data_IF_456730833408
#
_entry.id   IF_456730833408
#
_cell.length_a   1.000
_cell.length_b   1.000
_cell.length_c   1.000
_cell.angle_alpha   90.00
_cell.angle_beta   90.00
_cell.angle_gamma   90.00
#
_symmetry.space_group_name_H-M   'P 1'
#
loop_
_entity.id
_entity.type
_entity.pdbx_description
1 polymer ?
#
# COMPACT_ATOMS: atom_id res chain seq x y z
N UNK A 1 13.58 -23.77 5.23
CA UNK A 1 14.41 -22.45 5.95
C UNK A 1 15.60 -22.35 5.38
N UNK A 2 16.27 -21.73 4.06
CA UNK A 2 17.33 -21.29 3.59
C UNK A 2 17.93 -20.63 4.77
N UNK A 3 19.29 -20.51 4.65
CA UNK A 3 20.05 -20.07 5.58
C UNK A 3 19.84 -18.54 4.72
N UNK A 4 19.55 -17.34 5.59
CA UNK A 4 19.48 -15.90 5.16
C UNK A 4 20.49 -15.79 4.20
N UNK A 5 20.92 -15.24 2.97
CA UNK A 5 21.95 -14.56 2.05
C UNK A 5 23.06 -14.13 2.90
N UNK A 6 24.26 -14.92 2.49
CA UNK A 6 25.55 -14.50 3.50
C UNK A 6 25.24 -13.05 3.50
N UNK A 7 24.59 -12.26 2.32
CA UNK A 7 24.68 -10.94 1.88
C UNK A 7 23.71 -10.78 2.92
N UNK A 8 22.78 -11.03 3.46
CA UNK A 8 22.01 -10.33 4.42
C UNK A 8 22.19 -9.97 6.13
N UNK A 9 23.54 -11.55 6.29
CA UNK A 9 23.92 -11.45 7.49
C UNK A 9 25.23 -10.10 7.68
N UNK A 10 25.46 -10.02 6.60
CA UNK A 10 26.96 -8.40 6.54
C UNK A 10 26.31 -7.34 6.84
N UNK A 11 24.75 -7.04 5.78
CA UNK A 11 24.06 -5.45 5.75
C UNK A 11 23.62 -5.75 7.47
N UNK A 12 23.16 -6.84 8.06
CA UNK A 12 22.68 -6.73 9.40
C UNK A 12 23.80 -5.74 10.02
N UNK A 13 25.01 -7.00 10.40
CA UNK A 13 26.28 -6.40 11.10
C UNK A 13 26.80 -5.01 11.17
N UNK A 14 26.70 -4.55 9.35
CA UNK A 14 27.48 -3.81 9.31
C UNK A 14 26.63 -2.30 8.41
N UNK A 15 25.21 -2.47 9.04
CA UNK A 15 24.26 -1.18 9.23
C UNK A 15 25.01 0.21 8.83
N UNK A 16 25.23 0.22 10.15
CA UNK A 16 25.93 1.87 10.09
C UNK A 16 26.73 2.13 10.05
N UNK A 17 28.23 1.37 9.40
CA UNK A 17 29.25 1.72 7.83
C UNK A 17 28.39 1.83 6.71
N UNK A 18 27.61 1.31 6.46
CA UNK A 18 27.22 1.06 5.18
C UNK A 18 26.25 2.45 4.62
N UNK A 19 25.41 3.08 5.60
CA UNK A 19 24.50 4.28 5.97
C UNK A 19 25.59 5.77 6.28
N UNK A 20 26.55 5.43 6.81
CA UNK A 20 27.52 6.54 7.31
C UNK A 20 28.04 6.36 5.61
N UNK A 21 29.01 5.66 4.66
CA UNK A 21 29.28 5.81 4.08
C UNK A 21 28.54 5.86 2.33
N UNK A 22 26.80 6.06 2.64
CA UNK A 22 26.44 6.35 1.76
C UNK A 22 26.37 8.22 2.03
N UNK A 23 26.28 8.64 3.08
CA UNK A 23 26.40 10.14 2.91
C UNK A 23 27.96 10.94 1.94
N UNK A 24 28.80 9.84 2.07
CA UNK A 24 30.09 10.80 1.71
C UNK A 24 31.19 9.09 1.67
N UNK A 25 32.36 9.42 1.38
CA UNK A 25 33.71 9.13 1.76
C UNK A 25 34.39 8.69 2.14
N UNK A 26 35.15 7.95 2.99
CA UNK A 26 35.47 7.70 4.41
C UNK A 26 36.62 7.04 4.46
N UNK A 27 37.62 7.22 4.58
CA UNK A 27 39.06 6.82 5.07
C UNK A 27 38.77 5.19 6.31
N UNK A 28 39.66 4.48 6.88
CA UNK A 28 38.85 3.73 8.17
C UNK A 28 39.91 4.55 9.03
N UNK A 29 40.39 5.39 8.85
CA UNK A 29 40.91 6.52 10.36
C UNK A 29 39.40 6.97 10.95
N UNK A 30 39.35 7.79 9.99
CA UNK A 30 37.59 9.06 10.20
C UNK A 30 36.61 8.25 10.02
N UNK A 31 36.61 7.07 10.04
CA UNK A 31 35.49 5.56 10.49
C UNK A 31 35.10 5.45 12.52
N UNK A 32 37.19 5.08 12.41
CA UNK A 32 37.08 4.95 13.91
C UNK A 32 36.73 6.18 14.53
N UNK A 33 37.06 7.31 14.47
CA UNK A 33 36.51 8.54 14.89
C UNK A 33 34.91 9.00 14.99
N UNK A 34 34.07 8.39 13.73
CA UNK A 34 33.12 9.19 13.10
C UNK A 34 32.00 7.98 14.11
N UNK A 35 32.21 6.55 14.05
CA UNK A 35 31.57 5.35 14.32
C UNK A 35 32.08 4.96 15.72
N UNK A 36 33.14 5.46 16.57
CA UNK A 36 33.83 5.12 17.94
C UNK A 36 33.95 3.89 17.92
N UNK A 37 34.17 2.74 16.74
CA UNK A 37 34.63 1.52 16.92
C UNK A 37 36.19 1.37 16.39
N UNK A 38 36.70 0.48 17.47
CA UNK A 38 38.21 -0.27 17.38
C UNK A 38 38.65 -0.23 15.86
N UNK A 39 39.93 0.35 15.38
CA UNK A 39 40.43 -0.40 14.08
C UNK A 39 40.54 -1.45 13.61
N UNK A 40 40.71 -2.40 14.74
CA UNK A 40 40.09 -3.77 13.96
C UNK A 40 38.92 -4.30 13.27
N UNK A 41 38.05 -3.70 14.58
CA UNK A 41 36.51 -3.56 14.23
C UNK A 41 36.31 -2.92 12.19
N UNK A 42 36.82 -1.92 12.25
CA UNK A 42 36.77 -0.99 10.92
C UNK A 42 37.51 -1.89 9.64
N UNK A 43 38.88 -1.76 9.76
CA UNK A 43 39.40 -2.87 8.93
C UNK A 43 38.40 -3.94 8.66
N UNK A 44 38.09 -4.88 9.05
CA UNK A 44 37.04 -6.02 8.90
C UNK A 44 36.37 -5.94 8.24
N UNK A 45 35.03 -4.67 9.18
CA UNK A 45 33.92 -4.28 8.33
C UNK A 45 33.98 -3.99 7.21
N UNK A 46 35.06 -3.51 6.72
CA UNK A 46 35.31 -2.40 5.06
C UNK A 46 35.58 -3.69 4.15
N UNK A 47 36.40 -4.95 4.98
CA UNK A 47 36.87 -5.67 4.20
C UNK A 47 35.82 -6.98 4.09
N UNK A 48 35.08 -7.02 4.65
CA UNK A 48 33.91 -7.49 4.30
C UNK A 48 32.89 -6.91 3.77
N UNK A 49 32.54 -6.07 3.61
CA UNK A 49 31.35 -4.97 2.81
C UNK A 49 32.16 -4.95 1.47
N UNK A 50 33.68 -4.77 1.30
CA UNK A 50 34.41 -4.71 -0.05
C UNK A 50 34.02 -5.85 -1.06
N UNK A 51 34.29 -7.02 0.15
CA UNK A 51 34.37 -8.28 0.02
C UNK A 51 33.07 -9.05 -0.94
N UNK A 52 32.17 -8.17 -0.53
CA UNK A 52 30.29 -8.17 -0.10
C UNK A 52 30.06 -7.53 -1.90
N UNK A 53 30.95 -6.62 -2.11
CA UNK A 53 30.55 -5.69 -3.41
C UNK A 53 29.56 -4.44 -2.64
N UNK A 54 29.54 -4.28 -1.20
CA UNK A 54 28.58 -3.14 -0.79
C UNK A 54 29.48 -2.39 -0.60
N UNK A 55 30.81 -1.82 -0.80
CA UNK A 55 31.13 -0.90 -0.27
C UNK A 55 32.47 -1.46 -1.48
N UNK A 56 32.92 0.06 -2.47
CA UNK A 56 34.08 0.18 -3.00
C UNK A 56 35.33 1.25 -2.71
N UNK A 57 36.15 1.07 -3.13
CA UNK A 57 37.88 2.02 -2.77
C UNK A 57 37.69 2.97 -3.58
N UNK A 58 37.53 4.41 -3.50
CA UNK A 58 38.32 5.10 -3.93
C UNK A 58 39.16 6.13 -3.73
N UNK A 59 39.62 7.32 -4.50
CA UNK A 59 40.70 7.84 -4.58
C UNK A 59 40.74 8.78 -2.59
N UNK A 60 39.65 9.18 -2.21
CA UNK A 60 39.20 9.55 -1.51
C UNK A 60 38.95 8.88 -0.15
N UNK A 61 38.84 7.56 0.12
CA UNK A 61 38.50 6.71 0.67
C UNK A 61 37.39 5.73 0.33
N UNK A 62 36.54 4.98 1.06
CA UNK A 62 35.62 4.07 1.04
C UNK A 62 34.56 4.67 0.70
N UNK A 63 33.51 3.85 -0.33
CA UNK A 63 31.96 4.57 -0.56
C UNK A 63 31.27 3.32 -0.48
N UNK A 64 29.50 3.52 -0.27
CA UNK A 64 28.68 2.62 -0.13
C UNK A 64 28.50 2.84 -1.70
N UNK A 65 28.16 1.46 -2.44
CA UNK A 65 28.37 0.99 -3.89
C UNK A 65 26.52 1.27 -4.07
N UNK A 66 26.21 1.15 -4.99
CA UNK A 66 24.38 0.95 -5.27
C UNK A 66 23.90 0.18 -4.30
N UNK A 67 24.43 -1.33 -5.02
CA UNK A 67 23.59 -2.51 -4.11
C UNK A 67 24.24 -1.90 -3.03
N UNK A 68 24.76 -1.87 -1.95
CA UNK A 68 25.32 -2.02 -0.51
C UNK A 68 24.00 -0.65 -0.30
N UNK A 69 23.84 0.43 -0.81
CA UNK A 69 22.71 1.40 -0.90
C UNK A 69 21.48 1.15 -0.56
N UNK A 70 20.94 0.42 -1.46
CA UNK A 70 19.75 -0.18 -1.65
C UNK A 70 19.19 -1.30 -0.58
N UNK A 71 20.28 -2.08 -0.71
CA UNK A 71 20.49 -2.68 0.74
C UNK A 71 20.34 -2.58 2.20
N UNK A 72 21.16 -1.30 2.22
CA UNK A 72 20.76 -0.57 4.04
C UNK A 72 19.58 -0.04 3.94
N UNK A 73 19.07 0.14 2.73
CA UNK A 73 17.72 1.48 2.73
C UNK A 73 16.51 -0.04 2.85
N UNK A 74 16.84 -0.83 2.31
CA UNK A 74 15.53 -2.15 2.20
C UNK A 74 15.79 -2.30 3.94
N UNK A 75 16.76 -2.72 4.35
CA UNK A 75 17.26 -3.28 5.45
C UNK A 75 16.88 -2.40 6.69
N UNK A 76 17.22 -1.33 6.57
CA UNK A 76 16.33 -0.12 7.77
C UNK A 76 15.37 -0.32 7.67
N UNK A 77 14.23 -0.10 6.35
CA UNK A 77 12.98 -0.16 5.75
C UNK A 77 12.07 -1.06 6.88
N UNK A 78 12.90 -2.35 7.04
CA UNK A 78 12.63 -3.58 7.48
C UNK A 78 12.62 -3.73 8.95
N UNK A 79 13.58 -2.94 9.33
CA UNK A 79 13.60 -2.80 10.69
C UNK A 79 12.40 -2.26 11.39
N UNK A 80 12.31 -0.90 10.74
CA UNK A 80 11.39 0.15 11.27
C UNK A 80 9.86 -0.57 11.15
N UNK A 81 9.54 -1.30 9.77
CA UNK A 81 8.12 -1.87 9.55
C UNK A 81 8.18 -2.56 11.17
N UNK A 82 9.44 -3.38 11.31
CA UNK A 82 9.30 -5.00 12.22
C UNK A 82 9.15 -4.15 14.22
N UNK A 83 9.91 -2.92 13.87
CA UNK A 83 9.45 -2.17 15.50
C UNK A 83 7.89 -1.51 15.03
N UNK A 84 7.27 -1.61 14.12
CA UNK A 84 5.47 -0.56 14.30
C UNK A 84 5.13 -1.70 14.52
N UNK A 85 5.21 -3.14 13.40
CA UNK A 85 4.31 -4.04 13.88
C UNK A 85 4.48 -4.88 15.58
N UNK A 86 5.70 -4.60 16.08
CA UNK A 86 5.69 -5.40 17.59
C UNK A 86 5.12 -3.75 18.44
N UNK A 87 5.17 -2.99 18.34
CA UNK A 87 4.69 -1.73 18.93
C UNK A 87 2.79 -2.24 18.94
N UNK A 88 2.74 -2.93 17.84
CA UNK A 88 1.36 -2.87 17.78
C UNK A 88 0.56 -4.30 18.10
N UNK A 89 1.22 -5.32 18.41
CA UNK A 89 1.43 -6.70 18.69
C UNK A 89 -0.06 -7.05 19.54
N UNK A 90 -0.17 -6.27 20.67
CA UNK A 90 -0.68 -6.70 21.89
C UNK A 90 -2.33 -5.70 21.28
N UNK A 91 -2.16 -4.40 20.35
CA UNK A 91 -3.57 -4.46 20.18
C UNK A 91 -4.05 -5.39 18.94
N UNK A 92 -3.07 -5.54 17.63
CA UNK A 92 -3.52 -6.84 16.88
C UNK A 92 -3.89 -7.91 17.75
N UNK A 93 -3.51 -8.47 18.70
CA UNK A 93 -3.55 -9.63 19.03
C UNK A 93 -4.95 -10.63 18.84
N UNK A 94 -5.92 -10.04 18.75
CA UNK A 94 -7.40 -10.78 18.59
C UNK A 94 -7.63 -11.14 17.15
N UNK A 95 -6.75 -10.23 16.24
CA UNK A 95 -7.07 -10.61 14.58
C UNK A 95 -6.50 -11.89 14.33
N UNK A 96 -7.24 -12.43 13.47
CA UNK A 96 -6.68 -14.06 12.55
C UNK A 96 -5.89 -13.83 12.12
N UNK A 97 -4.73 -14.70 11.31
CA UNK A 97 -3.39 -14.98 10.73
C UNK A 97 -3.70 -14.03 9.34
N UNK A 98 -4.95 -14.43 8.51
CA UNK A 98 -5.94 -14.65 7.76
C UNK A 98 -6.04 -13.00 7.02
N UNK A 99 -6.28 -12.11 7.94
CA UNK A 99 -6.69 -10.72 7.99
C UNK A 99 -5.60 -9.79 6.90
N UNK A 100 -5.99 -9.32 5.83
CA UNK A 100 -4.90 -8.60 5.23
C UNK A 100 -5.16 -6.93 5.35
N UNK A 101 -3.73 -6.86 6.10
CA UNK A 101 -3.39 -5.60 7.00
C UNK A 101 -2.27 -5.53 6.21
N UNK A 102 -1.66 -4.63 5.83
CA UNK A 102 -0.63 -3.69 5.27
C UNK A 102 0.26 -3.07 6.60
N UNK A 103 1.38 -3.55 6.33
CA UNK A 103 2.33 -2.76 7.55
C UNK A 103 2.40 -1.32 7.71
N UNK A 104 2.28 -0.72 6.30
CA UNK A 104 1.92 0.45 6.28
C UNK A 104 1.04 1.21 6.86
N UNK A 105 -0.25 0.73 7.47
CA UNK A 105 -1.21 1.07 8.42
C UNK A 105 -0.91 1.24 9.37
N UNK A 106 0.13 0.68 10.17
CA UNK A 106 1.17 0.60 11.44
C UNK A 106 2.01 1.70 11.37
N UNK A 107 2.30 2.64 10.40
CA UNK A 107 3.51 3.13 10.34
C UNK A 107 3.02 4.08 11.32
N UNK A 108 4.23 4.70 12.57
CA UNK A 108 4.75 5.72 13.62
C UNK A 108 3.16 5.53 14.85
N UNK A 109 3.15 4.75 13.87
CA UNK A 109 1.18 4.23 14.85
C UNK A 109 1.46 4.80 16.67
N UNK A 110 0.52 5.48 17.10
CA UNK A 110 0.73 5.24 18.88
C UNK A 110 -0.93 4.23 19.08
N UNK A 111 -0.28 3.35 19.58
CA UNK A 111 -1.40 2.37 20.23
C UNK A 111 -2.14 2.50 21.50
N UNK A 112 -3.58 2.37 21.61
CA UNK A 112 -3.88 2.38 22.50
C UNK A 112 -5.03 1.26 23.01
N UNK A 113 -4.84 0.40 24.10
CA UNK A 113 -5.82 -0.63 24.49
C UNK A 113 -7.05 -0.49 25.38
N UNK A 114 -8.13 -1.04 25.26
CA UNK A 114 -8.78 -0.91 26.34
C UNK A 114 -8.79 -1.84 27.42
N UNK A 115 -8.12 -1.10 28.14
CA UNK A 115 -7.34 -2.15 29.68
C UNK A 115 -7.66 -1.59 30.46
N UNK A 116 -7.20 -1.78 31.65
CA UNK A 116 -7.19 -1.24 32.85
C UNK A 116 -6.09 -1.23 33.07
N UNK A 117 -5.92 0.14 34.20
CA UNK A 117 -6.93 1.12 34.74
C UNK A 117 -7.90 2.02 33.43
N UNK A 118 -7.67 2.06 32.29
CA UNK A 118 -8.20 3.36 31.66
C UNK A 118 -8.89 2.29 30.22
N UNK A 119 -9.83 1.53 30.78
CA UNK A 119 -10.40 0.86 29.24
C UNK A 119 -11.33 1.91 28.67
N UNK A 120 -11.49 3.08 28.55
CA UNK A 120 -12.10 3.59 27.67
C UNK A 120 -11.05 4.93 26.67
N UNK A 121 -9.91 4.78 27.35
CA UNK A 121 -9.05 4.97 26.50
C UNK A 121 -8.93 5.43 24.73
N UNK A 122 -9.66 4.08 24.45
CA UNK A 122 -9.32 3.87 22.88
C UNK A 122 -10.47 4.75 22.24
N UNK A 123 -11.81 4.81 22.58
CA UNK A 123 -12.60 5.67 22.13
C UNK A 123 -12.74 7.28 22.69
N UNK A 124 -11.80 7.28 24.01
CA UNK A 124 -11.51 8.86 24.26
C UNK A 124 -10.53 9.15 22.89
N UNK A 125 -9.64 8.45 22.29
CA UNK A 125 -8.55 8.76 21.09
C UNK A 125 -9.37 8.99 19.92
N UNK A 126 -10.84 7.98 19.71
CA UNK A 126 -11.33 7.88 18.19
C UNK A 126 -12.49 9.08 18.55
N UNK A 127 -13.01 9.53 19.81
CA UNK A 127 -13.54 10.47 19.60
C UNK A 127 -13.29 11.86 19.23
N UNK A 128 -11.84 12.00 19.84
CA UNK A 128 -11.04 13.31 19.56
C UNK A 128 -10.32 13.31 18.44
N UNK A 129 -9.75 12.78 17.55
CA UNK A 129 -9.88 12.89 16.37
C UNK A 129 -10.83 13.04 15.32
N UNK A 130 -12.26 12.36 15.82
CA UNK A 130 -13.33 12.92 15.21
C UNK A 130 -13.77 14.27 15.26
N UNK A 131 -13.81 14.28 16.34
CA UNK A 131 -14.18 16.19 17.15
C UNK A 131 -14.35 17.18 16.21
N UNK A 132 -13.64 17.31 15.05
CA UNK A 132 -13.25 18.76 14.66
C UNK A 132 -12.69 18.43 13.21
N UNK A 133 -13.28 17.00 12.66
CA UNK A 133 -13.00 16.23 11.38
C UNK A 133 -13.89 16.92 9.93
N UNK A 134 -13.33 17.46 9.17
CA UNK A 134 -13.65 17.79 7.71
C UNK A 134 -14.00 17.06 6.70
N UNK A 135 -13.14 15.83 6.63
CA UNK A 135 -13.73 14.91 5.75
C UNK A 135 -13.33 13.20 6.89
N UNK A 136 -14.45 12.51 6.89
CA UNK A 136 -14.30 10.87 7.19
C UNK A 136 -14.57 10.48 6.38
N UNK A 137 -13.94 9.39 6.36
CA UNK A 137 -13.67 7.77 5.59
C UNK A 137 -13.74 6.76 6.29
N UNK A 138 -14.66 6.32 6.13
CA UNK A 138 -14.46 4.76 7.43
C UNK A 138 -15.11 3.65 6.81
N UNK A 139 -14.58 2.49 7.13
CA UNK A 139 -14.99 1.27 7.13
C UNK A 139 -14.80 0.41 7.98
N UNK A 140 -16.17 -0.22 8.78
CA UNK A 140 -16.66 -0.22 10.19
C UNK A 140 -16.71 -2.13 10.22
N UNK A 141 -16.57 -3.17 10.58
CA UNK A 141 -17.13 -4.39 11.23
C UNK A 141 -18.74 -4.01 12.02
N UNK A 142 -18.11 -3.52 12.90
CA UNK A 142 -18.75 -2.77 14.21
C UNK A 142 -18.83 -1.72 14.52
N UNK A 143 -19.46 -1.09 15.38
CA UNK A 143 -19.83 0.28 15.45
C UNK A 143 -18.77 0.37 16.80
N UNK A 144 -17.82 1.11 16.77
CA UNK A 144 -17.28 1.08 17.98
C UNK A 144 -18.05 2.35 19.10
N UNK A 145 -18.79 2.66 18.60
CA UNK A 145 -20.13 4.13 19.72
C UNK A 145 -20.89 4.47 18.56
N UNK A 146 -22.04 4.95 19.32
CA UNK A 146 -23.57 5.32 18.20
C UNK A 146 -22.60 6.78 18.12
N UNK A 147 -21.59 7.18 18.95
CA UNK A 147 -21.71 8.65 18.53
C UNK A 147 -20.72 8.93 17.58
N UNK A 148 -20.02 7.90 16.82
CA UNK A 148 -19.26 7.99 15.26
C UNK A 148 -20.35 8.29 13.90
N UNK A 149 -21.56 7.63 14.50
CA UNK A 149 -22.48 8.21 13.38
C UNK A 149 -23.18 9.94 13.69
N UNK A 150 -23.25 10.12 14.48
CA UNK A 150 -23.63 11.50 14.73
C UNK A 150 -22.50 12.29 14.80
N UNK A 151 -21.03 11.94 14.63
CA UNK A 151 -20.07 13.51 14.13
C UNK A 151 -20.40 12.80 12.76
N UNK A 152 -20.48 11.86 11.66
CA UNK A 152 -20.73 11.40 10.42
C UNK A 152 -21.58 12.01 10.18
N UNK A 153 -22.77 12.13 10.37
CA UNK A 153 -24.13 13.05 10.52
C UNK A 153 -23.21 14.72 10.59
N UNK A 154 -23.24 15.11 11.60
CA UNK A 154 -22.83 16.38 11.71
C UNK A 154 -21.94 16.78 10.95
N UNK A 155 -20.58 16.33 10.53
CA UNK A 155 -19.71 16.51 9.03
C UNK A 155 -19.95 17.01 7.96
N UNK A 156 -21.44 16.10 7.83
CA UNK A 156 -22.02 15.74 6.24
C UNK A 156 -23.01 16.90 6.37
N UNK A 157 -23.40 17.89 7.76
CA UNK A 157 -24.09 18.78 7.35
C UNK A 157 -23.98 19.68 7.48
N UNK A 158 -22.26 19.99 8.35
CA UNK A 158 -21.44 20.69 7.83
C UNK A 158 -21.41 21.31 6.14
N UNK A 159 -21.22 20.06 5.53
CA UNK A 159 -20.80 20.19 4.42
C UNK A 159 -19.46 19.52 3.77
N UNK A 160 -18.95 18.64 5.12
CA UNK A 160 -17.98 18.20 5.05
C UNK A 160 -17.94 16.64 4.10
N UNK A 161 -17.20 16.09 4.30
CA UNK A 161 -17.41 14.44 3.35
C UNK A 161 -17.44 13.20 3.97
N UNK A 162 -18.07 12.51 3.42
CA UNK A 162 -18.54 11.33 4.12
C UNK A 162 -18.59 10.09 3.32
N UNK A 163 -17.39 9.45 3.59
CA UNK A 163 -17.63 7.64 3.17
C UNK A 163 -17.57 6.91 4.09
N UNK A 164 -18.80 6.24 4.36
CA UNK A 164 -18.83 5.17 5.31
C UNK A 164 -19.71 4.04 4.65
N UNK A 165 -18.24 2.80 4.61
CA UNK A 165 -19.01 1.10 4.31
C UNK A 165 -19.12 0.45 5.46
N UNK A 166 -20.08 0.05 5.45
CA UNK A 166 -20.66 -0.80 7.33
C UNK A 166 -20.60 -2.45 6.19
N UNK A 167 -20.61 -3.32 7.12
CA UNK A 167 -20.64 -4.53 6.80
C UNK A 167 -22.55 -4.97 6.59
N UNK A 168 -22.99 -5.80 6.12
CA UNK A 168 -24.74 -5.98 5.88
C UNK A 168 -25.06 -5.89 7.85
N UNK A 169 -23.92 -7.03 8.07
CA UNK A 169 -24.82 -6.77 9.91
C UNK A 169 -24.61 -5.94 10.61
N UNK A 170 -23.36 -4.81 10.67
CA UNK A 170 -23.81 -3.42 11.24
C UNK A 170 -24.62 -2.67 10.50
N UNK A 171 -24.50 -2.52 8.93
CA UNK A 171 -25.92 -1.60 8.78
C UNK A 171 -27.07 -1.94 9.00
N UNK A 172 -27.52 -3.46 9.22
CA UNK A 172 -28.88 -3.74 9.40
C UNK A 172 -28.75 -3.29 11.18
N UNK A 173 -28.30 -3.00 12.29
CA UNK A 173 -28.34 -3.03 13.33
C UNK A 173 -27.98 -1.33 13.50
N UNK A 174 -27.88 -0.69 13.00
CA UNK A 174 -27.77 1.10 12.48
C UNK A 174 -28.80 1.26 12.08
N UNK A 175 -28.94 0.70 11.05
CA UNK A 175 -30.69 0.89 10.74
C UNK A 175 -32.09 0.93 11.49
N UNK A 176 -31.59 -0.27 12.32
CA UNK A 176 -32.77 -0.42 12.95
C UNK A 176 -32.75 0.83 14.72
N UNK A 177 -31.35 0.67 14.68
CA UNK A 177 -31.52 1.87 16.07
C UNK A 177 -31.22 2.99 15.97
N UNK A 178 -30.84 3.29 14.70
CA UNK A 178 -30.02 5.08 14.43
C UNK A 178 -30.67 5.35 12.74
N UNK A 179 -31.62 4.85 12.23
CA UNK A 179 -32.55 5.39 10.99
C UNK A 179 -32.47 6.83 11.10
N UNK A 180 -32.77 7.63 11.90
CA UNK A 180 -32.85 8.93 11.83
C UNK A 180 -31.53 9.58 11.60
N UNK A 181 -30.53 8.94 12.49
CA UNK A 181 -28.71 9.50 12.23
C UNK A 181 -28.28 9.21 10.68
N UNK A 182 -28.91 7.69 10.10
CA UNK A 182 -28.16 7.20 9.36
C UNK A 182 -29.17 8.11 7.74
N UNK A 183 -30.41 8.19 7.89
CA UNK A 183 -30.92 9.36 7.17
C UNK A 183 -30.36 10.60 6.89
N UNK A 184 -30.05 11.20 8.14
CA UNK A 184 -29.49 12.44 8.79
C UNK A 184 -28.39 12.74 7.60
N UNK A 185 -27.09 11.68 7.60
CA UNK A 185 -26.02 11.46 7.03
C UNK A 185 -26.22 11.38 5.13
N UNK A 186 -26.62 10.36 4.50
CA UNK A 186 -27.27 9.98 3.44
C UNK A 186 -28.14 11.44 3.07
N UNK A 187 -28.74 12.34 3.28
CA UNK A 187 -28.82 13.41 2.89
C UNK A 187 -27.91 14.85 2.36
N UNK A 188 -26.55 14.44 2.81
CA UNK A 188 -25.51 15.17 2.96
C UNK A 188 -25.24 15.31 1.40
N UNK A 189 -24.99 16.42 0.91
CA UNK A 189 -24.09 16.42 -0.77
C UNK A 189 -23.37 15.35 -0.75
N UNK A 190 -22.25 15.58 0.10
CA UNK A 190 -20.85 14.46 -0.02
C UNK A 190 -20.89 13.25 0.72
N UNK A 191 -22.15 12.66 0.91
CA UNK A 191 -21.95 11.38 2.17
C UNK A 191 -22.52 10.42 1.19
N UNK A 192 -21.69 8.84 1.64
CA UNK A 192 -22.03 7.87 0.99
C UNK A 192 -22.15 6.77 2.09
N UNK A 193 -23.05 5.75 1.97
CA UNK A 193 -23.25 4.92 2.83
C UNK A 193 -22.88 3.95 2.17
N UNK A 194 -22.65 2.86 2.72
CA UNK A 194 -22.25 1.21 1.51
C UNK A 194 -22.11 0.11 2.38
N UNK A 195 -22.40 -0.80 2.07
CA UNK A 195 -22.52 -2.31 2.41
C UNK A 195 -21.54 -2.79 1.87
N UNK A 196 -20.45 -3.13 3.00
CA UNK A 196 -19.71 -3.64 1.60
C UNK A 196 -19.18 -5.35 2.46
N UNK A 197 -18.65 -6.23 1.86
CA UNK A 197 -18.23 -7.26 2.64
C UNK A 197 -16.33 -7.14 2.65
N UNK A 198 -16.00 -8.20 3.84
CA UNK A 198 -14.80 -8.29 3.37
C UNK A 198 -13.95 -6.98 4.70
N UNK A 199 -14.57 -6.63 5.50
CA UNK A 199 -14.10 -5.51 6.78
C UNK A 199 -13.97 -6.31 7.56
N UNK A 200 -12.54 -6.63 8.16
CA UNK A 200 -12.11 -7.40 9.36
C UNK A 200 -12.06 -6.45 10.30
N UNK A 201 -11.30 -5.40 9.86
CA UNK A 201 -10.78 -4.50 10.87
C UNK A 201 -11.28 -3.16 10.66
N UNK A 202 -11.90 -2.59 12.00
CA UNK A 202 -12.47 -1.26 11.32
C UNK A 202 -11.32 0.22 11.09
N UNK A 203 -11.35 0.43 9.92
CA UNK A 203 -10.46 1.27 9.43
C UNK A 203 -11.35 2.79 9.29
N UNK A 204 -10.62 3.74 9.71
CA UNK A 204 -11.15 5.07 9.79
C UNK A 204 -9.97 6.10 9.35
N UNK A 205 -10.46 7.33 8.92
CA UNK A 205 -9.43 8.25 7.98
C UNK A 205 -9.67 9.65 8.88
N UNK A 206 -10.05 10.33 8.93
CA UNK A 206 -10.51 11.92 9.20
C UNK A 206 -9.52 12.96 9.46
N UNK A 207 -9.72 13.88 8.02
CA UNK A 207 -8.45 14.36 7.29
C UNK A 207 -7.54 13.42 7.21
N UNK A 208 -6.01 14.08 8.01
CA UNK A 208 -4.49 14.10 8.11
C UNK A 208 -4.31 12.78 9.44
N UNK A 209 -5.29 12.14 9.82
CA UNK A 209 -5.50 11.03 10.56
C UNK A 209 -5.90 9.55 10.25
N UNK A 210 -4.99 8.77 10.44
CA UNK A 210 -5.82 7.23 10.22
C UNK A 210 -5.55 6.48 11.16
N UNK A 211 -7.03 5.70 11.59
CA UNK A 211 -7.19 5.07 13.09
C UNK A 211 -7.59 3.42 12.65
N UNK A 212 -6.97 2.72 12.90
CA UNK A 212 -7.37 1.14 12.96
C UNK A 212 -8.38 0.97 14.05
N UNK A 213 -9.21 0.26 14.36
CA UNK A 213 -10.18 -0.34 15.01
C UNK A 213 -9.92 -1.94 15.21
N UNK A 214 -9.56 -2.05 16.39
CA UNK A 214 -9.59 -3.56 16.43
C UNK A 214 -10.41 -3.96 17.52
N UNK A 215 -11.47 -4.98 17.21
CA UNK A 215 -12.78 -5.44 17.96
C UNK A 215 -12.21 -6.88 18.47
N UNK A 216 -12.89 -7.24 19.87
CA UNK A 216 -13.20 -8.53 20.10
C UNK A 216 -13.92 -9.68 19.53
N UNK A 217 -14.06 -10.90 20.35
CA UNK A 217 -15.02 -11.56 20.15
C UNK A 217 -16.10 -11.39 20.26
N UNK A 218 -16.77 -10.52 21.45
CA UNK A 218 -17.67 -9.50 21.91
C UNK A 218 -18.61 -8.44 20.71
N UNK A 219 -17.51 -8.41 20.24
CA UNK A 219 -18.08 -6.95 19.34
C UNK A 219 -17.36 -5.75 19.74
N UNK A 220 -16.93 -5.81 21.29
CA UNK A 220 -16.26 -5.10 21.83
C UNK A 220 -15.05 -4.16 20.99
N UNK A 221 -14.61 -2.81 21.81
CA UNK A 221 -13.67 -2.13 20.89
C UNK A 221 -12.41 -2.66 22.03
N UNK A 222 -11.67 -3.65 21.43
CA UNK A 222 -10.32 -3.44 22.10
C UNK A 222 -9.08 -2.84 22.18
N UNK A 223 -8.81 -2.56 20.95
CA UNK A 223 -7.83 -0.88 21.09
C UNK A 223 -7.97 -0.20 19.34
N UNK A 224 -6.89 0.66 19.53
CA UNK A 224 -6.68 1.20 18.40
C UNK A 224 -5.48 1.52 18.11
N UNK A 225 -4.86 1.67 16.69
CA UNK A 225 -4.00 2.45 16.22
C UNK A 225 -4.26 3.94 15.24
N UNK A 226 -3.40 5.12 16.03
CA UNK A 226 -3.80 5.90 15.38
C UNK A 226 -2.35 6.54 14.89
N UNK A 227 -2.26 6.69 13.43
CA UNK A 227 -1.17 7.19 13.08
C UNK A 227 -1.39 8.55 12.10
N UNK A 228 -0.13 9.29 11.93
CA UNK A 228 -0.27 10.85 11.16
C UNK A 228 0.84 10.53 10.06
N UNK A 229 1.33 9.58 10.03
CA UNK A 229 1.94 9.38 8.41
C UNK A 229 1.39 9.25 7.78
N UNK A 230 1.85 9.25 6.48
CA UNK A 230 1.13 9.45 5.18
C UNK A 230 1.24 8.03 4.18
N UNK A 231 2.35 7.44 4.84
CA UNK A 231 1.97 5.85 4.27
C UNK A 231 0.55 5.24 4.93
N UNK A 232 0.47 5.36 6.22
CA UNK A 232 -0.47 5.24 6.72
C UNK A 232 -1.73 5.47 6.65
N UNK A 233 -2.09 6.73 6.13
CA UNK A 233 -3.20 7.83 5.99
C UNK A 233 -3.80 6.97 4.54
N UNK A 234 -2.52 7.30 3.88
CA UNK A 234 -3.12 6.87 2.41
C UNK A 234 -3.41 5.62 2.31
N UNK A 235 -2.49 4.46 2.89
CA UNK A 235 -3.05 3.09 2.81
C UNK A 235 -4.82 2.79 3.34
N UNK A 236 -5.10 3.35 4.33
CA UNK A 236 -6.38 3.70 5.32
C UNK A 236 -7.28 3.95 4.48
N UNK A 237 -7.23 5.28 3.45
CA UNK A 237 -7.67 5.89 2.90
C UNK A 237 -8.20 5.26 1.53
N UNK A 238 -7.13 4.43 0.57
CA UNK A 238 -7.26 3.56 -0.11
C UNK A 238 -7.96 2.20 0.21
N UNK A 239 -7.72 1.71 1.85
CA UNK A 239 -8.80 0.39 1.92
C UNK A 239 -10.25 0.68 2.20
N UNK A 240 -10.55 2.04 2.58
CA UNK A 240 -12.09 2.18 2.75
C UNK A 240 -12.69 2.89 1.49
N UNK A 241 -11.95 3.89 0.35
CA UNK A 241 -12.03 3.82 -1.16
C UNK A 241 -12.42 2.32 -2.17
N UNK A 242 -11.79 1.34 -1.68
CA UNK A 242 -12.01 0.34 -2.18
C UNK A 242 -13.02 -1.06 -1.96
N UNK A 243 -13.19 -0.69 -0.37
CA UNK A 243 -14.38 -1.32 0.11
C UNK A 243 -16.05 -0.64 -0.36
N UNK A 244 -15.92 0.74 -0.49
CA UNK A 244 -16.90 1.95 -0.63
C UNK A 244 -17.39 1.44 -2.32
N UNK A 245 -15.92 1.79 -3.41
CA UNK A 245 -16.40 1.13 -4.46
C UNK A 245 -16.89 -0.41 -4.78
N UNK A 246 -16.88 -1.86 -3.97
CA UNK A 246 -17.30 -2.82 -4.23
C UNK A 246 -18.55 -3.00 -3.75
N UNK A 247 -18.97 -2.54 -2.87
CA UNK A 247 -19.72 -2.65 -1.83
C UNK A 247 -21.13 -2.14 -2.78
N UNK A 248 -22.69 -2.45 -1.98
CA UNK A 248 -23.97 -1.76 -2.41
C UNK A 248 -24.11 -0.50 -1.43
N UNK A 249 -24.56 0.20 -2.35
CA UNK A 249 -24.28 1.78 -2.45
C UNK A 249 -25.92 2.58 -1.79
N UNK A 250 -26.45 1.94 -0.45
CA UNK A 250 -27.42 2.39 0.28
C UNK A 250 -27.88 3.82 0.56
N UNK A 251 -27.08 4.43 0.41
CA UNK A 251 -27.54 6.58 0.74
C UNK A 251 -29.17 6.71 0.01
N UNK A 252 -29.30 6.62 -1.47
CA UNK A 252 -30.37 7.30 -2.12
C UNK A 252 -31.93 6.44 -1.30
N UNK A 253 -31.35 5.17 -0.65
CA UNK A 253 -32.35 4.61 -0.28
C UNK A 253 -32.26 5.40 1.51
N UNK A 254 -31.71 5.31 1.99
CA UNK A 254 -31.82 5.65 3.25
C UNK A 254 -32.35 7.47 3.43
N UNK A 255 -31.95 7.99 2.33
CA UNK A 255 -32.16 9.63 1.95
C UNK A 255 -33.69 9.49 1.66
N UNK A 256 -34.52 8.58 0.27
CA UNK A 256 -35.88 8.64 0.40
C UNK A 256 -36.81 7.93 2.04
N UNK A 257 -35.90 7.24 2.63
CA UNK A 257 -37.05 7.14 3.86
C UNK A 257 -37.23 8.03 4.69
N UNK A 258 -36.28 8.47 4.91
CA UNK A 258 -36.25 9.62 5.68
C UNK A 258 -36.91 10.75 5.61
N UNK A 259 -36.93 11.51 4.40
CA UNK A 259 -38.13 12.09 3.21
C UNK A 259 -39.56 11.34 3.52
N UNK A 260 -39.67 10.15 3.25
CA UNK A 260 -40.85 9.71 3.42
C UNK A 260 -41.70 10.06 4.52
N UNK A 261 -40.98 10.14 5.97
CA UNK A 261 -41.08 10.03 7.38
C UNK A 261 -41.30 11.20 7.15
N UNK A 262 -40.35 12.50 7.00
CA UNK A 262 -40.62 13.51 7.07
C UNK A 262 -42.16 14.25 6.76
N UNK A 263 -42.00 13.55 5.51
CA UNK A 263 -43.57 14.05 4.69
C UNK A 263 -44.69 13.41 5.71
N UNK A 264 -44.38 12.46 6.21
CA UNK A 264 -45.61 11.43 6.90
C UNK A 264 -45.72 12.01 8.62
N UNK A 265 -44.99 12.75 9.02
CA UNK A 265 -44.97 13.36 10.25
C UNK A 265 -45.83 15.04 9.89
N UNK A 266 -46.26 15.41 8.83
CA UNK A 266 -46.45 16.83 7.85
C UNK A 266 -48.24 16.36 7.65
N UNK A 267 -48.86 15.86 8.86
CA UNK A 267 -50.24 15.98 8.94
C UNK A 267 -51.03 17.59 9.01
N UNK A 268 -52.13 17.59 7.86
CA UNK A 268 -52.53 19.07 7.88
C UNK A 268 -53.01 19.21 9.26
N UNK A 269 -52.49 20.47 9.85
CA UNK A 269 -52.86 20.94 10.90
C UNK A 269 -54.18 21.64 10.45
N UNK A 270 -55.37 21.21 10.33
CA UNK A 270 -57.08 21.63 9.42
C UNK A 270 -57.52 20.75 9.83
N UNK A 271 -58.46 21.03 10.75
CA UNK A 271 -60.36 21.14 10.69
C UNK A 271 -60.79 19.70 11.61
N UNK A 272 -61.28 19.61 12.90
CA UNK A 272 -63.02 19.45 12.16
C UNK A 272 -62.72 18.29 13.47
N UNK A 273 -63.27 18.16 14.91
CA UNK A 273 -64.51 17.59 15.14
C UNK A 273 -65.74 17.44 14.69
N UNK A 274 -65.54 15.86 14.18
CA UNK A 274 -67.38 14.93 14.23
C UNK A 274 -67.00 13.51 14.27
N UNK A 275 -67.13 13.16 15.60
CA UNK A 275 -66.64 11.20 15.99
C UNK A 275 -68.09 10.40 14.78
N UNK A 276 -67.32 9.15 15.48
CA UNK A 276 -67.97 8.01 15.15
C UNK A 276 -67.90 7.51 13.41
N UNK A 277 -67.26 6.49 13.45
CA UNK A 277 -68.12 5.04 13.18
C UNK A 277 -66.81 3.98 13.17
N UNK A 278 -66.83 2.73 14.10
CA UNK A 278 -66.27 1.38 13.98
C UNK A 278 -66.80 0.59 12.44
N UNK A 279 -66.05 0.06 12.09
CA UNK A 279 -66.34 -2.05 11.58
C UNK A 279 -64.91 -2.40 10.97
N UNK A 280 -64.75 -3.57 11.75
CA UNK A 280 -64.38 -4.56 11.39
C UNK A 280 -63.28 -5.39 10.00
N UNK A 281 -62.10 -5.44 10.18
CA UNK A 281 -61.72 -6.77 10.09
C UNK A 281 -61.60 -6.99 8.29
N UNK A 282 -60.22 -7.43 8.05
CA UNK A 282 -60.71 -8.49 6.98
C UNK A 282 -58.58 -8.91 6.79
N UNK A 283 -58.12 -10.08 7.30
CA UNK A 283 -56.99 -10.63 6.40
C UNK A 283 -57.40 -11.62 5.61
N UNK A 284 -56.58 -11.40 4.47
CA UNK A 284 -56.35 -13.29 4.26
C UNK A 284 -54.72 -13.04 4.20
N UNK A 285 -54.51 -14.72 4.27
CA UNK A 285 -53.02 -15.27 4.42
C UNK A 285 -53.35 -15.68 2.54
N UNK A 286 -51.70 -15.73 2.48
CA UNK A 286 -51.48 -16.77 1.46
C UNK A 286 -50.38 -17.28 0.61
N UNK A 287 -48.90 -17.54 0.86
CA UNK A 287 -48.48 -19.04 0.47
C UNK A 287 -47.53 -18.70 -0.62
N UNK A 288 -46.42 -19.12 -0.69
CA UNK A 288 -45.57 -19.85 -1.31
C UNK A 288 -44.68 -19.61 -2.97
N UNK A 289 -43.42 -19.09 -2.85
CA UNK A 289 -42.26 -19.94 -3.42
C UNK A 289 -42.35 -19.94 -5.27
N UNK A 290 -41.09 -18.82 -5.45
CA UNK A 290 -40.86 -18.98 -6.98
C UNK A 290 -39.23 -18.83 -7.20
N UNK A 291 -38.72 -20.19 -6.91
CA UNK A 291 -37.50 -20.64 -7.57
C UNK A 291 -36.88 -20.31 -8.67
N UNK A 292 -35.86 -18.94 -8.90
CA UNK A 292 -35.81 -18.52 -10.08
C UNK A 292 -34.30 -18.11 -10.30
N UNK A 293 -33.30 -19.01 -10.33
CA UNK A 293 -31.81 -18.51 -10.51
C UNK A 293 -31.51 -17.71 -11.90
N UNK A 294 -31.46 -16.39 -12.23
CA UNK A 294 -30.28 -16.23 -13.00
C UNK A 294 -29.23 -14.79 -12.32
N UNK A 295 -28.14 -14.57 -12.13
CA UNK A 295 -27.10 -13.76 -12.81
C UNK A 295 -27.43 -12.65 -13.11
N UNK A 296 -26.39 -11.89 -12.58
CA UNK A 296 -26.06 -10.53 -12.55
C UNK A 296 -24.99 -10.23 -11.21
N UNK A 297 -23.93 -11.17 -11.89
CA UNK A 297 -22.36 -11.06 -10.84
C UNK A 297 -21.75 -10.79 -11.93
N UNK A 298 -21.77 -9.67 -12.57
CA UNK A 298 -20.66 -9.71 -14.07
C UNK A 298 -20.68 -8.74 -14.92
N UNK A 299 -20.73 -7.92 -13.83
CA UNK A 299 -19.89 -6.36 -13.82
C UNK A 299 -18.50 -6.19 -13.67
N UNK A 300 -18.83 -5.99 -12.23
CA UNK A 300 -17.22 -5.23 -12.05
C UNK A 300 -16.23 -6.84 -11.81
N UNK A 301 -16.86 -7.66 -11.02
CA UNK A 301 -15.65 -9.15 -11.11
C UNK A 301 -15.21 -9.17 -12.96
N UNK A 302 -15.79 -8.59 -14.06
CA UNK A 302 -15.43 -8.45 -15.35
C UNK A 302 -14.17 -7.56 -15.23
N UNK A 303 -14.37 -6.09 -14.51
CA UNK A 303 -13.24 -5.52 -14.61
C UNK A 303 -11.80 -6.10 -14.29
N UNK A 304 -11.87 -6.37 -12.89
CA UNK A 304 -10.44 -6.73 -12.12
C UNK A 304 -10.34 -8.24 -12.68
N UNK A 305 -11.42 -9.12 -13.24
CA UNK A 305 -11.36 -10.23 -13.96
C UNK A 305 -10.71 -10.31 -15.13
N UNK A 306 -11.07 -9.23 -15.89
CA UNK A 306 -10.42 -9.10 -17.35
C UNK A 306 -9.12 -8.39 -17.24
N UNK A 307 -8.81 -7.88 -16.04
CA UNK A 307 -7.08 -7.41 -16.00
C UNK A 307 -6.24 -8.29 -15.56
N UNK A 308 -7.00 -9.54 -14.85
CA UNK A 308 -6.32 -10.97 -14.19
C UNK A 308 -6.04 -11.62 -15.22
N UNK A 309 -7.16 -11.98 -16.03
CA UNK A 309 -7.17 -12.69 -16.80
C UNK A 309 -6.26 -12.02 -18.53
N UNK A 310 -6.15 -10.93 -18.48
CA UNK A 310 -5.20 -9.79 -19.34
C UNK A 310 -3.77 -10.26 -19.10
N UNK A 311 -3.36 -10.37 -17.65
CA UNK A 311 -2.04 -10.28 -17.22
C UNK A 311 -1.71 -11.81 -17.74
N UNK A 312 -2.48 -12.69 -17.63
CA UNK A 312 -2.57 -14.06 -17.77
C UNK A 312 -2.60 -14.32 -19.09
N UNK A 313 -3.29 -13.68 -19.96
CA UNK A 313 -3.14 -13.95 -21.92
C UNK A 313 -1.59 -13.28 -22.15
N UNK A 314 -1.25 -11.97 -21.60
CA UNK A 314 -0.14 -11.99 -21.66
C UNK A 314 0.64 -12.54 -21.82
N UNK A 315 0.77 -13.17 -20.14
CA UNK A 315 2.23 -14.53 -19.64
C UNK A 315 1.67 -16.08 -20.57
N UNK A 316 0.42 -16.05 -21.60
CA UNK A 316 0.55 -17.00 -22.26
C UNK A 316 0.80 -17.12 -23.59
N UNK A 317 0.62 -15.87 -23.97
CA UNK A 317 1.08 -15.41 -25.57
C UNK A 317 2.60 -15.16 -25.68
N UNK A 318 3.01 -15.00 -24.78
CA UNK A 318 4.35 -14.43 -24.36
C UNK A 318 5.22 -15.99 -24.30
N UNK A 319 4.56 -16.98 -23.27
CA UNK A 319 5.06 -18.41 -23.57
C UNK A 319 5.07 -18.94 -24.96
N UNK A 320 3.85 -19.09 -25.77
CA UNK A 320 3.55 -19.19 -27.23
C UNK A 320 4.59 -18.47 -28.00
N UNK A 321 5.15 -17.24 -27.63
CA UNK A 321 6.12 -16.64 -28.81
C UNK A 321 7.10 -17.32 -28.80
N UNK A 322 7.69 -17.63 -26.96
CA UNK A 322 9.18 -18.16 -27.00
C UNK A 322 9.01 -19.89 -27.79
N UNK A 323 7.73 -20.03 -27.42
CA UNK A 323 8.06 -22.17 -28.09
C UNK A 323 8.03 -21.76 -29.87
N UNK A 324 7.59 -20.57 -30.06
CA UNK A 324 7.91 -20.67 -31.85
C UNK A 324 9.03 -19.90 -31.72
N UNK A 325 9.57 -19.30 -30.97
CA UNK A 325 11.45 -18.76 -31.52
C UNK A 325 11.90 -17.03 -31.65
N UNK A 326 10.12 -16.65 -31.45
CA UNK A 326 9.93 -15.53 -31.64
C UNK A 326 10.17 -14.77 -30.12
N UNK A 327 11.78 -14.10 -29.67
CA UNK A 327 12.06 -13.89 -28.47
C UNK A 327 11.74 -12.77 -28.11
N UNK A 328 11.88 -11.73 -29.25
CA UNK A 328 11.76 -10.35 -28.54
C UNK A 328 9.98 -10.10 -28.10
N UNK A 329 9.15 -10.84 -29.00
CA UNK A 329 7.50 -10.41 -28.60
C UNK A 329 7.67 -11.43 -26.82
N UNK A 330 8.22 -12.53 -26.76
CA UNK A 330 8.40 -13.24 -25.95
C UNK A 330 8.27 -12.40 -24.51
N UNK A 331 10.09 -11.76 -24.43
CA UNK A 331 10.42 -10.73 -23.81
C UNK A 331 9.05 -9.33 -23.29
N UNK A 332 8.86 -8.63 -24.21
CA UNK A 332 7.94 -8.18 -24.64
C UNK A 332 6.44 -8.23 -23.47
N UNK A 333 6.22 -9.20 -23.75
CA UNK A 333 4.42 -9.89 -23.54
C UNK A 333 4.68 -10.14 -21.57
N UNK A 334 5.96 -10.94 -21.53
CA UNK A 334 6.45 -11.42 -20.17
C UNK A 334 6.15 -10.36 -19.64
N UNK A 335 6.90 -9.42 -19.87
CA UNK A 335 7.86 -7.93 -19.15
C UNK A 335 6.26 -7.25 -18.94
N UNK A 336 4.98 -7.34 -19.98
CA UNK A 336 4.10 -6.66 -19.85
C UNK A 336 3.05 -7.33 -18.54
N UNK A 337 3.14 -8.77 -19.09
CA UNK A 337 2.66 -9.61 -17.82
C UNK A 337 2.76 -9.27 -16.10
N UNK A 338 4.31 -9.11 -16.16
CA UNK A 338 4.89 -8.92 -14.79
C UNK A 338 4.55 -7.39 -14.07
N UNK A 339 4.80 -6.78 -14.98
CA UNK A 339 4.39 -5.36 -14.92
C UNK A 339 2.60 -5.22 -14.57
N UNK A 340 1.61 -5.73 -15.32
CA UNK A 340 0.50 -5.79 -15.29
C UNK A 340 0.04 -6.55 -13.82
N UNK A 341 0.45 -7.52 -13.28
CA UNK A 341 0.42 -8.31 -12.43
C UNK A 341 0.95 -8.20 -10.40
N UNK A 342 1.78 -7.43 -11.02
CA UNK A 342 2.24 -6.26 -9.98
C UNK A 342 1.46 -5.56 -9.39
N UNK A 343 0.85 -4.78 -10.51
CA UNK A 343 -0.27 -3.28 -10.29
C UNK A 343 -1.40 -3.69 -9.70
N UNK A 344 -1.91 -5.38 -9.56
CA UNK A 344 -3.25 -6.03 -9.72
C UNK A 344 -2.76 -6.86 -8.27
N UNK A 345 -1.45 -6.69 -7.48
CA UNK A 345 -0.95 -8.24 -7.03
C UNK A 345 -1.33 -9.33 -6.62
N UNK A 346 -1.46 -9.59 -8.42
CA UNK A 346 -1.57 -11.68 -8.66
C UNK A 346 -0.30 -11.90 -8.71
N UNK A 347 -0.17 -12.81 -7.55
CA UNK A 347 0.96 -13.50 -7.70
C UNK A 347 0.84 -14.86 -8.55
N UNK A 348 -0.54 -14.85 -9.01
CA UNK A 348 -0.39 -16.07 -9.97
C UNK A 348 -0.80 -15.67 -11.41
N UNK A 349 -0.34 -14.59 -11.66
CA UNK A 349 0.13 -13.72 -13.22
C UNK A 349 1.67 -14.18 -13.13
N UNK A 350 2.13 -12.93 -11.99
CA UNK A 350 3.51 -12.66 -12.11
C UNK A 350 4.22 -13.78 -11.64
N UNK A 351 4.41 -15.15 -11.52
CA UNK A 351 5.43 -16.17 -11.06
C UNK A 351 5.59 -16.76 -12.13
N UNK A 352 4.41 -17.53 -12.90
CA UNK A 352 5.03 -17.75 -14.20
C UNK A 352 5.58 -17.05 -15.25
N UNK A 353 5.15 -16.42 -15.29
CA UNK A 353 5.66 -15.14 -16.23
C UNK A 353 6.96 -14.81 -15.86
N UNK A 354 7.77 -14.55 -15.08
CA UNK A 354 9.25 -14.53 -14.75
C UNK A 354 9.86 -15.68 -14.85
N UNK A 355 9.32 -16.87 -14.35
CA UNK A 355 9.77 -17.95 -14.60
C UNK A 355 10.20 -17.91 -15.79
N UNK A 356 8.75 -18.34 -17.20
CA UNK A 356 9.26 -17.61 -18.64
C UNK A 356 10.17 -17.67 -18.85
N UNK A 357 10.09 -15.85 -18.22
CA UNK A 357 11.42 -15.07 -19.10
C UNK A 357 12.69 -15.44 -17.91
N UNK A 358 12.81 -15.98 -17.43
CA UNK A 358 14.18 -16.65 -16.76
C UNK A 358 14.62 -17.86 -17.81
N UNK A 359 14.16 -18.25 -18.04
CA UNK A 359 14.20 -19.58 -18.97
C UNK A 359 13.89 -19.29 -20.31
N UNK A 360 13.91 -17.97 -20.38
CA UNK A 360 14.41 -17.47 -22.00
C UNK A 360 15.74 -16.81 -22.02
N UNK A 361 16.03 -15.83 -21.02
CA UNK A 361 17.31 -15.46 -20.81
C UNK A 361 18.35 -16.97 -20.19
N UNK A 362 17.99 -17.78 -20.02
CA UNK A 362 19.04 -18.81 -19.64
C UNK A 362 19.38 -19.72 -20.84
N UNK A 363 17.86 -19.69 -21.98
CA UNK A 363 18.30 -20.56 -23.23
C UNK A 363 18.90 -19.81 -24.27
N UNK A 364 19.07 -18.09 -24.04
CA UNK A 364 19.79 -17.52 -25.45
C UNK A 364 21.21 -16.54 -24.32
N UNK A 365 21.88 -17.73 -23.90
CA UNK A 365 23.31 -16.99 -23.23
C UNK A 365 23.68 -16.79 -24.60
N UNK A 366 23.53 -15.37 -25.02
CA UNK A 366 24.73 -14.80 -25.87
C UNK A 366 25.06 -14.74 -27.44
N UNK A 367 25.35 -13.46 -27.89
CA UNK A 367 26.32 -13.13 -28.77
C UNK A 367 25.52 -13.00 -30.02
N UNK A 368 25.30 -11.50 -30.68
CA UNK A 368 25.48 -10.77 -31.73
C UNK A 368 24.45 -9.92 -32.04
N UNK A 369 24.68 -8.58 -30.89
CA UNK A 369 24.63 -6.94 -31.52
C UNK A 369 25.17 -6.31 -30.33
N UNK A 370 26.02 -6.47 -30.01
CA UNK A 370 26.94 -5.65 -29.44
C UNK A 370 27.85 -4.68 -30.85
N UNK A 371 27.37 -3.64 -30.90
CA UNK A 371 27.96 -2.68 -31.66
C UNK A 371 29.34 -3.02 -32.27
N UNK A 372 29.31 -2.95 -33.63
CA UNK A 372 30.35 -3.26 -34.90
C UNK A 372 31.80 -2.58 -34.39
N UNK A 373 31.67 -1.33 -33.71
CA UNK A 373 32.69 -0.58 -33.53
C UNK A 373 33.31 -1.16 -32.18
N UNK A 374 32.44 -1.90 -31.39
CA UNK A 374 33.43 -2.06 -30.07
C UNK A 374 34.53 -2.32 -30.03
N UNK A 375 35.53 -1.88 -29.38
CA UNK A 375 36.55 -3.01 -29.53
C UNK A 375 36.36 -4.09 -28.45
N UNK A 376 36.61 -5.08 -29.46
CA UNK A 376 36.66 -6.27 -28.59
C UNK A 376 37.27 -6.43 -27.51
N UNK A 377 36.76 -7.94 -26.99
CA UNK A 377 37.00 -8.00 -25.10
C UNK A 377 38.57 -8.77 -25.18
N UNK A 378 39.24 -8.62 -24.10
CA UNK A 378 41.18 -9.15 -24.45
C UNK A 378 40.44 -10.83 -24.44
N UNK A 379 41.95 -11.12 -25.38
CA UNK A 379 41.77 -12.71 -25.00
C UNK A 379 41.96 -12.95 -23.66
N UNK A 380 41.99 -13.91 -23.13
CA UNK A 380 42.21 -15.12 -22.17
C UNK A 380 44.09 -14.90 -21.70
N UNK A 381 44.28 -15.21 -23.09
CA UNK A 381 45.75 -14.96 -22.86
C UNK A 381 46.85 -13.93 -22.13
N UNK A 382 46.18 -12.58 -22.23
CA UNK A 382 46.70 -11.57 -22.05
C UNK A 382 46.10 -10.86 -21.00
N UNK A 383 44.87 -11.49 -19.97
CA UNK A 383 44.18 -11.12 -18.83
C UNK A 383 45.33 -10.69 -18.10
N UNK A 384 46.54 -11.32 -17.86
CA UNK A 384 47.15 -10.78 -17.00
C UNK A 384 48.38 -9.64 -17.29
N UNK A 385 48.15 -9.13 -18.70
CA UNK A 385 49.17 -8.14 -18.77
C UNK A 385 48.22 -6.30 -18.79
N UNK A 386 48.51 -6.02 -17.68
CA UNK A 386 48.00 -4.48 -17.85
C UNK A 386 48.34 -3.74 -19.15
N UNK A 387 49.72 -3.54 -19.85
CA UNK A 387 49.54 -3.19 -21.50
C UNK A 387 48.17 -3.58 -22.27
N UNK A 388 47.53 -4.75 -22.04
CA UNK A 388 46.34 -5.01 -23.03
C UNK A 388 45.20 -4.32 -22.63
N UNK A 389 44.77 -3.64 -21.00
CA UNK A 389 44.00 -3.42 -20.39
C UNK A 389 43.89 -1.79 -20.86
N UNK A 390 45.11 -1.32 -20.91
CA UNK A 390 45.13 0.13 -21.38
C UNK A 390 45.16 0.55 -23.13
N UNK A 391 45.88 -0.94 -23.36
CA UNK A 391 45.61 -0.80 -24.94
C UNK A 391 44.04 -0.81 -25.44
N UNK A 392 43.17 -1.73 -24.62
CA UNK A 392 41.85 -1.58 -24.95
C UNK A 392 40.98 -0.14 -24.72
N UNK A 393 41.35 0.58 -23.49
CA UNK A 393 40.96 1.73 -23.08
C UNK A 393 41.70 2.79 -23.81
N UNK A 394 42.36 2.87 -24.75
CA UNK A 394 42.70 3.93 -25.19
C UNK A 394 41.62 3.58 -26.85
N UNK A 395 41.45 2.02 -27.21
CA UNK A 395 40.71 2.17 -27.94
C UNK A 395 39.34 2.45 -28.38
N UNK A 396 38.90 2.59 -27.06
CA UNK A 396 37.53 3.06 -26.28
C UNK A 396 37.80 4.87 -26.06
N UNK A 397 38.55 5.64 -26.49
CA UNK A 397 38.87 6.36 -26.74
C UNK A 397 38.49 6.72 -27.81
N UNK A 398 37.20 7.47 -28.80
CA UNK A 398 36.75 8.07 -29.80
C UNK A 398 37.18 9.59 -29.35
N UNK A 399 37.62 10.31 -30.54
CA UNK A 399 38.08 11.44 -30.62
C UNK A 399 37.03 12.12 -30.61
N UNK A 400 36.37 13.13 -29.16
CA UNK A 400 35.92 14.39 -29.01
C UNK A 400 36.12 15.60 -29.46
N UNK A 401 37.02 15.76 -30.99
CA UNK A 401 37.00 16.81 -32.03
C UNK A 401 35.90 17.01 -32.75
N UNK A 402 34.83 17.25 -32.56
CA UNK A 402 34.00 17.79 -33.28
C UNK A 402 32.51 18.17 -32.61
N UNK A 403 32.44 18.88 -32.01
CA UNK A 403 31.59 19.62 -31.40
C UNK A 403 32.83 20.98 -30.45
N UNK A 404 33.04 21.70 -31.57
CA UNK A 404 33.56 23.48 -30.43
C UNK A 404 32.63 23.98 -29.73
N UNK A 405 32.39 24.38 -28.32
CA UNK A 405 31.37 24.75 -27.75
C UNK A 405 32.37 26.11 -27.22
N UNK A 406 33.09 27.03 -27.86
CA UNK A 406 33.77 28.10 -27.24
C UNK A 406 32.96 29.34 -26.56
N UNK A 407 32.94 29.32 -24.99
CA UNK A 407 33.91 31.32 -25.17
C UNK A 407 33.56 31.44 -23.63
N UNK A 408 34.19 31.19 -22.65
CA UNK A 408 34.86 31.98 -21.70
C UNK A 408 34.06 32.83 -20.58
N UNK A 409 33.72 32.41 -19.85
CA UNK A 409 33.68 33.33 -18.47
C UNK A 409 35.22 34.82 -19.10
N UNK A 410 34.42 36.07 -18.96
CA UNK A 410 35.44 37.16 -18.80
C UNK A 410 35.39 37.88 -17.77
N UNK A 411 36.34 38.42 -17.02
CA UNK A 411 36.74 39.21 -15.47
C UNK A 411 38.03 39.36 -16.03
N UNK A 412 38.16 41.02 -16.13
CA UNK A 412 39.02 41.68 -15.25
C UNK A 412 40.32 42.61 -16.80
N UNK A 413 41.17 43.07 -16.81
CA UNK A 413 41.26 44.22 -16.16
C UNK A 413 41.78 45.45 -17.50
N UNK A 414 41.89 46.95 -16.57
CA UNK A 414 42.37 47.61 -17.63
C UNK A 414 41.87 48.58 -18.61
N UNK A 415 41.24 49.81 -18.26
CA UNK A 415 41.63 51.16 -18.33
C UNK A 415 40.65 51.79 -17.90
#
# INVERSE_FOLDING_TARGET
MEAPSALVEVVERRLDFLERLAEGALRKHELVDELDHSRSTVNRAIDELEAAGLVAGETDGYRTTLTGRLLAQSYRRFLTVAADVDAASETLAPLGPDIALSPAALRDADTYRAAAPDPYRPLERLDAVLADADSIAAALPTLPSPRLLDRCRSTAAAGGSVDLALTDRTYHHAREHYADTLGGLAAGDDAAVVIADGIDVGCLVADETAVLVVFDDDGGVHGIAESTDTEAVEWVRERVCTLCKAGYDVTNELAAIRDARDRGCEEPDGAGDTGDRTTEGTEPAGSTTGRGGHDENTSDAKADGFTAVEARALADLGRVAAERGDVETAVDRLTAAIDLGYRIESVRAVVPAAEELAALLAAHPDSDELDVDAPGSIPESAATDPAAYRDLADRWRVDGDAVAADFTTSESEAR
#
